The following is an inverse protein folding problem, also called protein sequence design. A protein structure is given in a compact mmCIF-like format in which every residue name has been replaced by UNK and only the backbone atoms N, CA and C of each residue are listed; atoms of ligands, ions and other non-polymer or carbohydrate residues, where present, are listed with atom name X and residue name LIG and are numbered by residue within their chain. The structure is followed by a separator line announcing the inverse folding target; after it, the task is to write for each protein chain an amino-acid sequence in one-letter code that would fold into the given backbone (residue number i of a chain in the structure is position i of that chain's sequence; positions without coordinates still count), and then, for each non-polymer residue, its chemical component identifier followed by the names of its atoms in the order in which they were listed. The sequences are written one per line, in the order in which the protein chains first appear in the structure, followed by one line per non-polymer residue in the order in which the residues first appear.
data_IF_134295453512
#
_entry.id   IF_134295453512
#
_cell.length_a   1.000
_cell.length_b   1.000
_cell.length_c   1.000
_cell.angle_alpha   90.00
_cell.angle_beta   90.00
_cell.angle_gamma   90.00
#
_symmetry.space_group_name_H-M   'P 1'
#
loop_
_entity.id
_entity.type
_entity.pdbx_description
1 polymer ?
#
# COMPACT_ATOMS: atom_id res chain seq x y z
N UNK A 1 28.40 26.77 -44.06
CA UNK A 1 28.87 25.39 -43.52
C UNK A 1 27.34 24.85 -42.49
N UNK A 2 26.61 25.51 -41.99
CA UNK A 2 25.59 25.13 -41.21
C UNK A 2 24.84 24.66 -41.98
N UNK A 3 24.59 26.10 -43.13
CA UNK A 3 23.27 26.11 -44.21
C UNK A 3 23.97 24.76 -45.47
N UNK A 4 24.70 24.12 -45.24
CA UNK A 4 24.99 23.20 -45.90
C UNK A 4 25.14 22.07 -45.46
N UNK A 5 24.59 21.37 -44.03
CA UNK A 5 24.31 20.42 -43.41
C UNK A 5 25.76 19.77 -42.89
N UNK A 6 26.92 20.97 -42.92
CA UNK A 6 28.26 20.55 -42.45
C UNK A 6 28.60 21.02 -41.10
N UNK A 7 27.56 20.33 -40.44
CA UNK A 7 27.35 20.24 -38.65
C UNK A 7 29.36 20.47 -38.23
N UNK A 8 29.87 19.16 -38.25
CA UNK A 8 30.56 18.79 -37.18
C UNK A 8 32.09 20.01 -38.11
N UNK A 9 31.99 20.17 -39.42
CA UNK A 9 33.44 21.22 -40.22
C UNK A 9 32.67 22.84 -39.13
N UNK A 10 31.60 23.14 -38.96
CA UNK A 10 30.89 24.70 -38.48
C UNK A 10 31.14 24.29 -36.82
N UNK A 11 31.12 22.99 -36.44
CA UNK A 11 31.42 23.20 -34.88
C UNK A 11 32.83 23.53 -34.38
N UNK A 12 33.74 22.27 -35.31
CA UNK A 12 35.48 22.51 -34.99
C UNK A 12 35.70 24.01 -35.07
N UNK A 13 35.69 24.78 -36.29
CA UNK A 13 35.55 25.99 -36.14
C UNK A 13 35.08 26.80 -34.73
N UNK A 14 33.75 27.25 -34.56
CA UNK A 14 33.30 27.78 -33.88
C UNK A 14 34.01 28.64 -32.52
N UNK A 15 34.76 27.48 -32.14
CA UNK A 15 35.75 28.24 -30.95
C UNK A 15 36.44 29.65 -31.25
N UNK A 16 37.18 29.56 -32.55
CA UNK A 16 37.85 30.42 -33.17
C UNK A 16 36.79 32.04 -33.07
N UNK A 17 35.86 32.05 -33.01
CA UNK A 17 35.11 33.41 -32.96
C UNK A 17 34.50 33.31 -31.55
N UNK A 18 33.83 32.67 -30.92
CA UNK A 18 33.95 32.47 -29.11
C UNK A 18 33.66 31.36 -28.80
N UNK A 19 33.63 30.70 -27.64
CA UNK A 19 32.98 29.26 -26.72
C UNK A 19 31.54 29.87 -26.42
N UNK A 20 31.07 31.43 -26.27
CA UNK A 20 29.58 31.67 -26.06
C UNK A 20 29.16 31.12 -27.65
N UNK A 21 29.74 31.58 -28.70
CA UNK A 21 29.14 31.23 -30.34
C UNK A 21 28.96 29.46 -30.18
N UNK A 22 30.27 28.71 -29.81
CA UNK A 22 30.27 27.75 -29.60
C UNK A 22 29.32 26.81 -28.86
N UNK A 23 28.77 27.40 -27.80
CA UNK A 23 28.30 26.65 -27.15
C UNK A 23 26.57 26.66 -27.44
N UNK A 24 26.47 27.93 -28.15
CA UNK A 24 24.93 28.20 -28.86
C UNK A 24 24.79 27.20 -30.02
N UNK A 25 25.72 27.25 -30.54
CA UNK A 25 25.33 26.13 -32.03
C UNK A 25 25.44 24.65 -31.40
N UNK A 26 26.41 24.22 -30.75
CA UNK A 26 26.37 22.94 -30.04
C UNK A 26 24.30 22.76 -29.70
N UNK A 27 24.33 23.55 -28.70
CA UNK A 27 22.84 23.61 -28.58
C UNK A 27 21.83 23.59 -29.93
N UNK A 28 21.93 24.39 -30.22
CA UNK A 28 20.99 24.48 -31.88
C UNK A 28 21.16 22.91 -32.62
N UNK A 29 22.15 22.78 -32.72
CA UNK A 29 22.50 20.92 -33.30
C UNK A 29 21.81 20.15 -32.57
N UNK A 30 21.53 19.97 -30.99
CA UNK A 30 21.44 19.12 -30.20
C UNK A 30 19.49 19.31 -30.01
N UNK A 31 19.31 20.85 -30.54
CA UNK A 31 17.84 20.65 -30.75
C UNK A 31 17.60 20.37 -31.55
N UNK A 32 17.79 20.17 -32.81
CA UNK A 32 17.65 19.52 -34.14
C UNK A 32 17.73 17.90 -33.90
N UNK A 33 18.60 17.60 -33.10
CA UNK A 33 19.10 16.13 -33.15
C UNK A 33 17.74 15.48 -32.32
N UNK A 34 17.26 15.96 -30.97
CA UNK A 34 16.55 16.15 -30.35
C UNK A 34 14.99 15.42 -31.24
N UNK A 35 14.47 16.99 -31.96
CA UNK A 35 13.23 16.38 -32.75
C UNK A 35 13.31 15.39 -33.79
N UNK A 36 14.68 15.02 -34.08
CA UNK A 36 14.84 13.84 -34.71
C UNK A 36 15.01 12.95 -34.53
N UNK A 37 15.31 12.53 -32.72
CA UNK A 37 14.77 11.32 -32.03
C UNK A 37 16.35 10.51 -31.98
N UNK A 38 17.54 11.21 -32.48
CA UNK A 38 18.64 10.73 -32.68
C UNK A 38 19.73 10.44 -31.58
N UNK A 39 20.15 9.34 -31.64
CA UNK A 39 20.80 9.29 -30.50
C UNK A 39 22.47 10.09 -30.40
N UNK A 40 22.74 11.01 -31.26
CA UNK A 40 23.88 11.69 -31.88
C UNK A 40 24.12 12.83 -31.09
N UNK A 41 22.77 12.74 -30.50
CA UNK A 41 22.73 14.17 -29.54
C UNK A 41 23.17 14.27 -28.59
N UNK A 42 23.99 12.84 -27.59
CA UNK A 42 24.63 12.34 -26.30
C UNK A 42 25.82 13.53 -26.03
N UNK A 43 26.77 13.01 -27.45
CA UNK A 43 28.07 13.97 -27.34
C UNK A 43 27.51 15.66 -27.29
N UNK A 44 26.56 15.84 -27.99
CA UNK A 44 26.69 17.10 -27.61
C UNK A 44 25.57 18.15 -26.37
N UNK A 45 24.89 17.09 -26.01
CA UNK A 45 24.11 17.81 -24.76
C UNK A 45 25.76 17.69 -23.42
N UNK A 46 26.37 16.61 -23.43
CA UNK A 46 27.56 16.37 -22.23
C UNK A 46 28.43 17.50 -22.45
N UNK A 47 28.92 17.96 -23.50
CA UNK A 47 29.82 18.89 -24.23
C UNK A 47 28.89 19.71 -23.89
N UNK A 48 27.92 20.16 -23.60
CA UNK A 48 27.07 22.03 -23.54
C UNK A 48 26.97 22.01 -21.83
N UNK A 49 26.94 20.87 -21.30
CA UNK A 49 26.51 20.35 -19.67
C UNK A 49 24.80 20.47 -19.38
N UNK A 50 24.24 20.24 -20.68
CA UNK A 50 22.48 20.41 -20.84
C UNK A 50 22.21 19.24 -20.28
N UNK A 51 22.39 18.89 -19.09
CA UNK A 51 22.12 17.46 -18.36
C UNK A 51 20.41 17.38 -18.38
N UNK A 52 19.51 18.52 -17.80
CA UNK A 52 18.46 18.29 -18.07
C UNK A 52 17.08 17.96 -19.46
N UNK A 53 18.39 17.92 -20.59
CA UNK A 53 17.96 17.86 -21.81
C UNK A 53 17.92 16.97 -22.28
N UNK A 54 18.97 16.08 -21.27
CA UNK A 54 19.44 14.76 -22.27
C UNK A 54 18.81 13.76 -21.32
N UNK A 55 18.27 13.84 -19.60
CA UNK A 55 17.51 13.30 -18.83
C UNK A 55 15.73 13.03 -19.63
N UNK A 56 15.58 14.56 -19.74
CA UNK A 56 14.47 14.41 -20.65
C UNK A 56 14.45 13.64 -22.13
N UNK A 57 15.46 13.20 -22.67
CA UNK A 57 15.65 12.52 -24.08
C UNK A 57 15.41 11.07 -23.70
N UNK A 58 16.26 10.60 -22.68
CA UNK A 58 15.99 9.67 -22.40
C UNK A 58 15.07 9.07 -22.03
N UNK A 59 14.33 9.70 -20.99
CA UNK A 59 12.75 9.47 -20.16
C UNK A 59 11.38 9.36 -21.34
N UNK A 60 11.47 10.35 -22.18
CA UNK A 60 10.38 10.66 -22.86
C UNK A 60 10.75 8.92 -24.38
N UNK A 61 11.79 8.68 -24.09
CA UNK A 61 11.99 7.21 -24.78
C UNK A 61 12.18 6.28 -23.73
N UNK A 62 11.21 5.87 -23.05
CA UNK A 62 11.59 4.80 -22.13
C UNK A 62 12.71 4.17 -21.53
N UNK A 63 13.82 4.96 -21.46
CA UNK A 63 14.91 4.79 -21.07
C UNK A 63 15.51 5.24 -19.96
N UNK A 64 14.53 4.46 -19.27
CA UNK A 64 14.92 5.12 -17.63
C UNK A 64 16.33 4.93 -17.48
N UNK A 65 17.00 3.89 -17.71
CA UNK A 65 18.43 3.46 -17.22
C UNK A 65 19.19 4.12 -17.65
N UNK A 66 19.20 5.00 -18.68
CA UNK A 66 20.10 5.64 -19.34
C UNK A 66 20.00 7.19 -18.71
N UNK A 67 18.76 7.98 -18.63
CA UNK A 67 18.73 9.09 -17.74
C UNK A 67 18.98 8.58 -16.67
N UNK A 68 19.03 7.50 -15.80
CA UNK A 68 19.64 7.70 -14.30
C UNK A 68 21.01 7.47 -14.55
N UNK A 69 21.40 6.90 -15.11
CA UNK A 69 23.08 6.81 -15.26
C UNK A 69 23.44 8.45 -15.77
N UNK A 70 23.25 9.30 -16.47
CA UNK A 70 23.16 10.95 -16.60
C UNK A 70 22.83 11.57 -15.59
N UNK A 71 21.55 11.03 -14.65
CA UNK A 71 21.31 12.33 -13.66
C UNK A 71 22.39 12.17 -12.42
N UNK A 72 22.98 10.97 -12.55
CA UNK A 72 24.24 10.50 -11.19
C UNK A 72 25.52 10.66 -12.01
N UNK A 73 25.49 10.72 -13.12
CA UNK A 73 26.69 11.35 -13.47
C UNK A 73 27.36 13.20 -13.29
N UNK A 74 25.96 13.31 -13.53
CA UNK A 74 26.02 15.06 -13.04
C UNK A 74 26.06 15.20 -11.55
N UNK A 75 25.53 14.40 -10.70
CA UNK A 75 25.27 14.93 -9.28
C UNK A 75 26.79 14.42 -8.72
N UNK A 76 28.11 13.58 -9.67
CA UNK A 76 28.74 12.76 -9.28
C UNK A 76 30.31 14.21 -9.98
N UNK A 77 29.33 15.01 -10.49
CA UNK A 77 30.37 15.99 -10.84
C UNK A 77 30.86 15.67 -11.81
N UNK A 78 30.90 14.53 -13.09
CA UNK A 78 31.28 13.96 -14.24
C UNK A 78 30.84 14.77 -15.37
N UNK A 79 29.63 15.43 -15.13
CA UNK A 79 29.39 16.40 -16.45
C UNK A 79 29.72 17.83 -16.27
N UNK A 80 30.19 18.40 -16.99
CA UNK A 80 30.86 20.05 -16.84
C UNK A 80 29.90 21.17 -17.99
N UNK A 81 30.06 22.06 -17.48
CA UNK A 81 29.88 23.27 -18.22
C UNK A 81 31.03 23.95 -18.81
N UNK A 82 31.94 23.32 -19.69
CA UNK A 82 33.16 24.61 -20.36
C UNK A 82 32.76 25.58 -19.99
N UNK A 83 34.34 26.30 -19.05
CA UNK A 83 34.59 27.38 -18.55
C UNK A 83 34.30 28.25 -19.29
N UNK A 84 33.26 29.59 -19.42
CA UNK A 84 33.33 30.45 -20.10
C UNK A 84 34.46 31.39 -19.35
N UNK A 85 34.89 32.18 -19.94
CA UNK A 85 36.34 33.35 -19.28
C UNK A 85 35.67 34.39 -18.66
N UNK A 86 36.18 34.45 -18.07
CA UNK A 86 35.76 35.44 -16.55
C UNK A 86 34.98 35.83 -15.49
N UNK A 87 34.51 35.93 -14.86
CA UNK A 87 35.58 36.88 -13.26
C UNK A 87 35.31 36.14 -11.86
N UNK A 88 36.50 36.07 -11.31
CA UNK A 88 36.34 35.33 -9.58
C UNK A 88 35.47 36.40 -8.98
N UNK A 89 34.44 36.01 -8.53
CA UNK A 89 33.41 36.48 -7.89
C UNK A 89 32.87 35.47 -7.45
N UNK A 90 33.21 35.01 -5.89
CA UNK A 90 33.09 34.22 -4.81
C UNK A 90 31.33 34.58 -4.36
N UNK A 91 30.48 33.43 -4.56
CA UNK A 91 29.28 32.58 -4.30
C UNK A 91 28.55 31.63 -5.17
N UNK A 92 29.04 30.99 -3.91
CA UNK A 92 28.96 29.03 -4.48
C UNK A 92 27.78 29.14 -5.94
N UNK A 93 28.20 28.98 -7.05
CA UNK A 93 27.11 28.55 -8.11
C UNK A 93 27.22 27.37 -7.98
N UNK A 94 27.48 26.23 -7.24
CA UNK A 94 27.63 24.98 -7.42
C UNK A 94 26.58 24.14 -6.62
N UNK A 95 26.34 24.88 -5.40
CA UNK A 95 25.07 24.69 -4.50
C UNK A 95 23.71 24.81 -5.19
N UNK A 96 23.39 25.22 -6.22
CA UNK A 96 22.30 25.95 -6.60
C UNK A 96 22.05 24.72 -8.11
N UNK A 97 23.45 24.32 -8.56
CA UNK A 97 22.76 22.95 -9.38
C UNK A 97 22.96 22.00 -8.95
N UNK A 98 23.96 21.22 -7.81
CA UNK A 98 23.67 20.41 -7.40
C UNK A 98 22.00 19.59 -7.02
N UNK A 99 21.54 20.55 -6.44
CA UNK A 99 20.33 20.77 -5.63
C UNK A 99 19.27 20.27 -7.24
N UNK A 100 19.64 20.78 -8.24
CA UNK A 100 19.02 20.47 -9.59
C UNK A 100 19.35 19.29 -10.13
N UNK A 101 20.44 18.98 -9.99
CA UNK A 101 20.67 17.57 -10.60
C UNK A 101 20.17 16.58 -9.54
N UNK A 102 20.21 16.68 -7.87
CA UNK A 102 19.57 15.74 -6.85
C UNK A 102 17.92 15.72 -7.47
N UNK A 103 17.56 16.84 -7.91
CA UNK A 103 15.84 16.73 -8.51
C UNK A 103 15.63 16.01 -9.86
N UNK A 104 16.54 15.75 -10.54
CA UNK A 104 16.55 15.85 -11.37
C UNK A 104 16.75 13.99 -11.12
N UNK A 105 17.84 13.23 -10.42
CA UNK A 105 17.99 11.68 -10.14
C UNK A 105 16.80 11.92 -9.29
N UNK A 106 15.99 11.81 -8.52
CA UNK A 106 15.04 11.41 -7.58
C UNK A 106 13.85 11.53 -8.87
N UNK A 107 13.67 12.39 -9.55
CA UNK A 107 12.37 12.22 -10.56
C UNK A 107 12.59 10.90 -11.26
N UNK A 108 13.93 10.62 -12.06
CA UNK A 108 13.91 9.70 -13.26
C UNK A 108 14.34 8.28 -11.78
N UNK A 109 15.01 7.85 -10.59
CA UNK A 109 14.60 7.51 -9.83
C UNK A 109 13.34 6.93 -9.62
N UNK A 110 11.77 7.58 -8.94
CA UNK A 110 10.62 7.43 -8.59
C UNK A 110 10.51 6.94 -10.12
N UNK A 111 10.27 7.51 -11.34
CA UNK A 111 9.74 6.94 -12.55
C UNK A 111 10.03 5.35 -12.67
N UNK A 112 11.39 5.14 -12.58
CA UNK A 112 12.21 3.87 -12.59
C UNK A 112 11.43 3.16 -11.61
N UNK A 113 11.73 3.49 -10.27
CA UNK A 113 10.89 2.60 -9.71
C UNK A 113 9.23 2.14 -9.81
N UNK A 114 8.52 3.10 -9.79
CA UNK A 114 7.27 2.71 -10.52
C UNK A 114 7.45 1.48 -11.82
N UNK A 115 7.99 1.90 -12.31
CA UNK A 115 7.82 0.56 -13.58
C UNK A 115 8.26 -0.76 -13.10
N UNK A 116 9.15 -0.55 -12.52
CA UNK A 116 9.80 -1.56 -11.76
C UNK A 116 8.67 -2.29 -10.91
N UNK A 117 8.09 -1.29 -10.14
CA UNK A 117 6.78 -2.26 -9.25
C UNK A 117 5.57 -2.62 -9.93
N UNK A 118 4.80 -1.54 -11.03
CA UNK A 118 3.46 -2.37 -12.16
C UNK A 118 3.92 -3.73 -12.97
N UNK A 119 5.47 -3.92 -13.20
CA UNK A 119 6.85 -5.36 -13.20
C UNK A 119 6.21 -5.95 -12.71
N UNK A 120 5.72 -6.12 -11.28
CA UNK A 120 5.98 -6.89 -10.05
C UNK A 120 7.67 -7.28 -9.76
N UNK A 121 8.68 -5.99 -9.64
CA UNK A 121 9.99 -6.15 -9.89
C UNK A 121 10.16 -5.55 -8.26
N UNK A 122 9.46 -5.44 -7.25
CA UNK A 122 9.22 -4.60 -6.02
C UNK A 122 10.61 -4.41 -5.24
N UNK A 123 11.35 -5.17 -5.42
CA UNK A 123 13.08 -5.35 -4.68
C UNK A 123 13.75 -4.12 -5.40
N UNK A 124 13.56 -4.22 -6.98
CA UNK A 124 14.35 -3.31 -7.87
C UNK A 124 13.69 -1.64 -7.29
N UNK A 125 12.45 -1.59 -7.66
CA UNK A 125 11.88 -0.39 -7.19
C UNK A 125 12.12 -0.08 -6.19
N UNK A 126 12.31 -1.07 -4.48
CA UNK A 126 12.95 -0.79 -3.57
C UNK A 126 14.41 0.21 -3.68
N UNK A 127 14.88 -0.72 -4.23
CA UNK A 127 16.64 -0.54 -4.59
C UNK A 127 16.50 0.63 -5.46
N UNK A 128 15.90 1.19 -6.32
CA UNK A 128 15.95 2.70 -6.63
C UNK A 128 15.36 3.70 -6.08
N UNK A 129 14.51 3.36 -4.73
CA UNK A 129 14.17 4.54 -3.90
C UNK A 129 15.46 4.45 -2.94
N UNK A 130 15.98 3.54 -2.16
CA UNK A 130 16.88 3.63 -1.44
C UNK A 130 18.11 4.39 -2.23
N UNK A 131 18.61 3.82 -3.32
CA UNK A 131 19.52 5.28 -3.81
C UNK A 131 19.49 6.61 -3.63
N UNK A 132 18.27 6.73 -3.32
CA UNK A 132 17.91 8.32 -3.02
C UNK A 132 17.50 8.75 -2.22
N UNK A 133 18.18 7.65 -1.07
CA UNK A 133 17.42 8.12 0.44
C UNK A 133 16.26 8.09 0.46
N UNK A 134 15.19 7.49 -0.43
CA UNK A 134 13.58 7.44 0.15
C UNK A 134 13.56 6.38 0.78
N UNK A 135 13.87 6.13 2.13
CA UNK A 135 13.59 4.63 3.13
C UNK A 135 12.18 4.57 3.05
N UNK A 136 11.04 5.70 3.26
CA UNK A 136 9.89 5.04 3.62
C UNK A 136 8.88 4.73 2.00
N UNK A 137 9.50 5.04 0.60
CA UNK A 137 8.83 4.20 -0.15
C UNK A 137 9.36 3.15 -0.79
N UNK A 138 11.05 3.00 -0.31
CA UNK A 138 11.64 1.75 -0.42
C UNK A 138 11.16 0.46 0.58
N UNK A 139 11.01 0.73 1.84
CA UNK A 139 9.63 0.20 2.54
C UNK A 139 8.61 -0.67 2.22
N UNK A 140 7.53 0.67 1.63
CA UNK A 140 6.39 0.45 1.02
C UNK A 140 6.50 -0.04 -0.28
N UNK A 141 7.42 -0.16 -0.82
CA UNK A 141 7.30 -1.28 -2.28
C UNK A 141 7.66 -2.73 -1.69
N UNK A 142 8.50 -2.90 -0.86
CA UNK A 142 8.62 -4.60 -0.21
C UNK A 142 7.51 -4.48 0.61
N UNK A 143 6.87 -4.05 1.16
CA UNK A 143 5.53 -4.50 1.48
C UNK A 143 4.16 -4.59 1.17
N UNK A 144 4.44 -3.78 -0.27
CA UNK A 144 3.34 -3.61 -0.68
C UNK A 144 3.31 -5.08 -1.97
N UNK A 145 4.91 -5.54 -2.15
CA UNK A 145 5.24 -6.56 -2.80
C UNK A 145 4.89 -8.23 -2.45
N UNK A 146 4.84 -7.94 -1.01
CA UNK A 146 4.88 -9.05 -0.32
C UNK A 146 6.00 -9.67 0.49
N UNK A 147 7.17 -9.24 -0.21
CA UNK A 147 8.60 -9.20 0.45
C UNK A 147 8.47 -8.86 1.85
N UNK A 148 7.60 -9.79 3.12
CA UNK A 148 7.42 -9.17 4.08
C UNK A 148 9.17 -9.11 4.68
N UNK A 149 9.49 -10.70 5.08
CA UNK A 149 10.98 -10.74 5.27
C UNK A 149 11.81 -10.45 5.02
N UNK A 150 12.07 -9.84 3.72
CA UNK A 150 12.87 -8.81 3.14
C UNK A 150 13.07 -7.07 3.85
N UNK A 151 12.09 -6.97 3.91
CA UNK A 151 11.69 -5.32 4.37
C UNK A 151 11.34 -5.58 6.02
N UNK A 152 11.78 -6.69 6.79
CA UNK A 152 12.03 -6.52 8.27
C UNK A 152 13.33 -6.67 8.40
N UNK A 153 14.02 -7.24 7.59
CA UNK A 153 15.77 -7.24 7.30
C UNK A 153 16.07 -5.92 7.12
N UNK A 154 15.34 -5.03 5.69
CA UNK A 154 15.85 -3.56 5.49
C UNK A 154 15.44 -2.78 6.85
N UNK A 155 14.37 -3.06 7.12
CA UNK A 155 13.78 -2.29 8.23
C UNK A 155 14.87 -2.28 9.37
N UNK A 156 15.14 -3.50 9.81
CA UNK A 156 16.20 -3.35 10.81
C UNK A 156 17.48 -2.64 10.98
N UNK A 157 18.11 -3.04 9.38
CA UNK A 157 18.83 -2.40 9.28
C UNK A 157 18.87 -0.72 9.52
N UNK A 158 17.67 -0.03 8.34
CA UNK A 158 17.64 1.31 8.52
C UNK A 158 17.04 1.66 10.33
N UNK A 159 16.55 1.07 10.82
CA UNK A 159 16.40 1.93 11.97
C UNK A 159 15.62 2.27 12.69
N UNK A 160 15.19 3.60 12.86
CA UNK A 160 14.53 4.09 13.60
C UNK A 160 13.49 4.79 12.81
N UNK A 161 14.01 5.21 11.76
CA UNK A 161 14.04 5.89 10.46
C UNK A 161 12.44 5.00 9.37
N UNK A 162 12.97 3.42 9.35
CA UNK A 162 12.07 2.64 9.01
C UNK A 162 10.82 2.40 10.36
N UNK A 163 11.33 2.70 11.76
CA UNK A 163 10.47 1.92 12.26
C UNK A 163 8.92 1.52 12.53
N UNK A 164 8.11 2.09 12.03
CA UNK A 164 6.66 2.11 11.93
C UNK A 164 6.41 1.33 10.57
N UNK A 165 7.16 1.47 9.24
CA UNK A 165 7.01 0.36 8.73
C UNK A 165 7.41 -0.71 8.42
N UNK A 166 8.45 -1.14 9.61
CA UNK A 166 9.45 -2.30 10.13
C UNK A 166 8.12 -3.40 10.90
N UNK A 167 7.19 -2.29 12.08
CA UNK A 167 6.37 -2.78 12.73
C UNK A 167 5.27 -3.24 12.03
N UNK A 168 4.83 -2.66 10.64
CA UNK A 168 4.03 -3.00 10.12
C UNK A 168 3.66 -4.30 9.44
N UNK A 169 5.37 -4.90 8.67
CA UNK A 169 5.80 -5.39 7.96
C UNK A 169 6.01 -6.94 9.43
N UNK A 170 6.48 -6.39 10.23
CA UNK A 170 6.39 -7.64 11.43
C UNK A 170 4.84 -8.00 11.91
N UNK A 171 3.89 -7.00 11.30
CA UNK A 171 2.88 -7.68 11.84
C UNK A 171 2.13 -8.17 11.19
N UNK A 172 2.62 -8.16 9.32
CA UNK A 172 1.67 -9.06 8.65
C UNK A 172 2.65 -10.34 8.56
N UNK A 173 4.01 -10.53 8.69
CA UNK A 173 5.13 -11.59 8.62
C UNK A 173 4.44 -12.45 9.58
N UNK A 174 4.01 -11.92 11.29
CA UNK A 174 2.92 -12.84 12.16
C UNK A 174 2.09 -13.19 11.50
N UNK A 175 1.13 -12.52 11.05
CA UNK A 175 -0.10 -13.58 10.28
C UNK A 175 0.24 -14.45 9.18
N UNK A 176 1.11 -14.49 8.72
CA UNK A 176 1.50 -15.31 7.91
C UNK A 176 2.24 -16.82 8.37
N UNK A 177 2.54 -16.32 9.72
CA UNK A 177 2.92 -17.58 10.56
C UNK A 177 1.94 -18.22 11.48
N UNK A 178 1.02 -17.44 11.65
CA UNK A 178 -0.38 -17.49 12.89
C UNK A 178 -1.12 -18.94 12.05
N UNK A 179 -1.60 -19.26 11.43
CA UNK A 179 -2.27 -20.09 10.83
C UNK A 179 -1.82 -21.94 10.81
N UNK A 180 -0.02 -21.72 10.76
CA UNK A 180 0.51 -23.50 11.04
C UNK A 180 0.73 -23.42 12.55
N UNK A 181 0.44 -24.47 12.67
CA UNK A 181 1.05 -24.99 14.10
C UNK A 181 2.03 -24.53 14.41
N UNK A 182 3.26 -24.98 14.03
CA UNK A 182 4.61 -25.49 14.10
C UNK A 182 5.16 -23.84 14.22
N UNK A 183 4.29 -22.73 13.38
CA UNK A 183 5.30 -21.41 13.52
C UNK A 183 4.48 -20.35 14.29
N UNK A 184 3.72 -20.43 15.56
CA UNK A 184 3.47 -19.67 16.32
C UNK A 184 4.14 -18.98 17.44
N UNK A 185 5.15 -20.11 17.63
CA UNK A 185 5.88 -19.45 17.94
C UNK A 185 7.01 -18.18 18.34
N UNK A 186 6.83 -19.07 16.35
CA UNK A 186 7.81 -17.97 15.72
C UNK A 186 6.97 -16.17 15.26
N UNK A 187 5.80 -16.77 15.30
CA UNK A 187 4.83 -14.82 14.72
C UNK A 187 4.87 -14.65 16.77
N UNK A 188 4.92 -15.40 17.66
CA UNK A 188 5.07 -14.63 18.78
C UNK A 188 6.26 -13.82 19.29
N UNK A 189 7.32 -14.14 18.87
CA UNK A 189 8.90 -13.84 18.50
C UNK A 189 8.98 -12.82 17.95
N UNK A 190 7.98 -12.56 16.59
CA UNK A 190 8.48 -11.88 15.67
C UNK A 190 7.24 -10.12 16.34
N UNK A 191 6.41 -10.53 16.80
CA UNK A 191 5.25 -9.43 17.54
C UNK A 191 6.28 -9.00 18.97
N UNK A 192 6.99 -9.58 19.40
CA UNK A 192 8.47 -8.95 20.53
C UNK A 192 8.80 -8.48 20.04
N UNK A 193 9.32 -8.29 18.46
CA UNK A 193 10.19 -6.90 18.32
C UNK A 193 9.67 -5.91 17.99
N UNK A 194 8.37 -5.45 18.46
CA UNK A 194 7.56 -4.77 18.15
C UNK A 194 7.36 -3.89 19.67
N UNK A 195 7.60 -2.45 19.63
CA UNK A 195 7.18 -1.66 21.05
C UNK A 195 5.80 -2.13 21.32
N UNK A 196 5.30 -1.45 22.50
CA UNK A 196 3.85 -1.83 22.97
C UNK A 196 3.11 -3.13 22.39
N UNK A 197 3.85 -4.20 21.80
CA UNK A 197 2.98 -5.71 21.65
C UNK A 197 2.16 -6.12 22.92
N UNK A 198 1.35 -5.48 23.62
CA UNK A 198 0.55 -6.29 24.41
C UNK A 198 -0.71 -6.97 23.31
N UNK A 199 -1.09 -5.73 23.12
CA UNK A 199 -2.21 -5.70 21.94
C UNK A 199 -2.06 -7.05 20.23
N UNK A 200 -0.97 -6.97 19.97
CA UNK A 200 -1.10 -7.85 18.78
C UNK A 200 -0.66 -9.87 19.79
N UNK A 201 0.20 -9.85 20.85
CA UNK A 201 0.29 -11.07 21.88
C UNK A 201 -1.27 -11.29 22.41
N UNK A 202 -2.10 -10.52 21.98
CA UNK A 202 -3.35 -11.18 22.44
C UNK A 202 -4.31 -11.35 21.31
N UNK A 203 -4.03 -10.23 20.43
CA UNK A 203 -4.61 -10.74 19.09
C UNK A 203 -3.97 -12.41 18.97
N UNK A 204 -2.45 -12.91 19.08
CA UNK A 204 -2.29 -13.88 18.58
C UNK A 204 -3.06 -14.93 19.19
N UNK A 205 -3.02 -14.97 20.52
CA UNK A 205 -3.70 -16.14 21.26
C UNK A 205 -5.21 -16.32 21.10
N UNK A 206 -5.96 -15.08 21.07
CA UNK A 206 -7.02 -15.19 21.08
C UNK A 206 -7.66 -15.49 19.86
N UNK A 207 -6.91 -15.66 18.84
CA UNK A 207 -7.24 -16.14 17.32
C UNK A 207 -6.65 -17.76 17.41
N UNK A 208 -5.65 -18.45 18.27
CA UNK A 208 -4.89 -19.45 17.64
C UNK A 208 -5.77 -20.68 18.51
N UNK A 209 -6.48 -21.56 17.44
CA UNK A 209 -6.93 -23.05 18.18
C UNK A 209 -5.89 -23.94 18.38
N UNK A 210 -6.59 -24.49 19.50
CA UNK A 210 -5.66 -25.57 20.24
C UNK A 210 -6.51 -26.14 21.26
N UNK A 211 -6.23 -27.22 22.22
CA UNK A 211 -6.59 -27.52 22.85
C UNK A 211 -5.95 -26.79 24.32
N UNK A 212 -6.37 -26.76 25.73
CA UNK A 212 -6.03 -26.11 26.89
C UNK A 212 -4.97 -25.82 27.36
N UNK A 213 -4.24 -27.33 26.83
CA UNK A 213 -2.62 -27.13 27.23
C UNK A 213 -1.56 -26.16 26.20
N UNK A 214 -2.10 -26.39 24.85
CA UNK A 214 -1.34 -25.51 24.27
C UNK A 214 -1.87 -23.82 24.17
N UNK A 215 -2.99 -23.68 24.71
CA UNK A 215 -3.20 -22.20 24.76
C UNK A 215 -2.82 -21.76 25.54
N UNK A 216 -2.64 -22.52 27.07
CA UNK A 216 -1.59 -22.14 28.23
C UNK A 216 -0.10 -21.71 27.85
N UNK A 217 0.21 -22.89 27.01
CA UNK A 217 1.29 -22.51 27.25
C UNK A 217 2.08 -21.19 25.90
N UNK A 218 1.04 -21.20 24.98
CA UNK A 218 1.35 -19.93 24.39
C UNK A 218 1.39 -18.88 25.35
N UNK A 219 0.12 -18.48 25.83
CA UNK A 219 0.01 -17.41 27.09
C UNK A 219 0.95 -17.31 27.81
N UNK A 220 1.79 -18.54 28.46
CA UNK A 220 2.55 -18.18 29.27
C UNK A 220 3.64 -17.57 28.63
N UNK A 221 4.47 -18.43 27.64
CA UNK A 221 5.30 -17.72 26.89
C UNK A 221 5.03 -16.23 26.09
N UNK A 222 3.86 -15.55 25.93
CA UNK A 222 3.36 -14.26 25.90
C UNK A 222 2.80 -13.39 27.24
N UNK A 223 3.20 -13.78 28.30
CA UNK A 223 3.35 -13.08 29.64
C UNK A 223 1.68 -12.70 30.21
N UNK A 224 0.88 -13.45 29.39
CA UNK A 224 -0.74 -13.08 29.20
C UNK A 224 -1.53 -13.84 30.56
N UNK A 225 -2.16 -12.89 31.22
CA UNK A 225 -2.81 -13.71 32.34
C UNK A 225 -3.54 -14.87 31.84
N UNK A 226 -4.05 -15.70 33.22
CA UNK A 226 -4.92 -16.94 32.87
C UNK A 226 -6.11 -16.87 32.29
N UNK A 227 -6.43 -17.99 31.45
CA UNK A 227 -8.00 -17.98 32.03
C UNK A 227 -8.91 -17.22 33.06
N UNK A 228 -8.59 -17.96 34.43
CA UNK A 228 -9.93 -17.51 35.11
C UNK A 228 -9.94 -15.96 35.30
N UNK A 229 -8.63 -15.25 35.22
CA UNK A 229 -7.91 -13.89 35.81
C UNK A 229 -8.44 -13.22 34.19
N UNK A 230 -8.30 -13.58 33.58
CA UNK A 230 -9.08 -13.19 32.38
C UNK A 230 -10.68 -12.66 31.95
N UNK A 231 -11.52 -13.63 33.11
CA UNK A 231 -12.74 -13.68 33.52
C UNK A 231 -12.98 -12.30 33.80
N UNK A 232 -12.15 -12.24 35.36
CA UNK A 232 -12.29 -11.70 36.26
C UNK A 232 -11.92 -9.54 35.63
N UNK A 233 -11.05 -10.40 34.79
CA UNK A 233 -10.65 -8.68 34.45
C UNK A 233 -11.63 -8.02 33.36
N UNK A 234 -12.03 -8.93 32.89
CA UNK A 234 -13.41 -8.69 31.81
C UNK A 234 -14.56 -8.30 32.37
N UNK A 235 -14.96 -8.77 33.38
CA UNK A 235 -15.93 -8.18 34.25
C UNK A 235 -16.19 -6.97 34.94
N UNK A 236 -14.83 -6.75 35.75
CA UNK A 236 -14.42 -5.52 35.83
C UNK A 236 -14.27 -4.49 35.01
N UNK A 237 -13.70 -4.37 33.95
CA UNK A 237 -13.40 -3.25 32.37
C UNK A 237 -15.09 -3.42 32.03
N UNK A 238 -15.97 -4.58 31.80
CA UNK A 238 -16.87 -3.87 31.92
C UNK A 238 -18.32 -2.91 32.59
N UNK A 239 -17.69 -3.18 34.30
CA UNK A 239 -18.60 -2.79 34.61
C UNK A 239 -18.00 -0.67 34.82
N UNK A 240 -16.74 -1.12 34.46
CA UNK A 240 -16.08 0.30 34.35
C UNK A 240 -16.30 1.10 33.50
N UNK A 241 -17.17 0.36 32.53
CA UNK A 241 -17.58 1.17 31.06
C UNK A 241 -16.51 1.01 30.24
N UNK A 242 -15.20 0.57 30.26
CA UNK A 242 -14.65 -0.07 29.20
C UNK A 242 -14.27 -1.20 28.23
N UNK A 243 -15.01 -0.75 26.89
CA UNK A 243 -15.39 -1.63 26.23
C UNK A 243 -13.87 -2.60 25.40
N UNK A 244 -13.19 -1.72 25.33
CA UNK A 244 -12.10 -2.29 24.50
C UNK A 244 -10.93 -3.37 25.38
N UNK A 245 -11.03 -2.52 27.08
CA UNK A 245 -10.39 -3.70 27.89
C UNK A 245 -11.64 -5.04 27.87
N UNK A 246 -12.75 -4.93 28.43
CA UNK A 246 -13.45 -5.69 28.41
C UNK A 246 -13.07 -6.70 27.30
N UNK A 247 -13.74 -6.30 26.09
CA UNK A 247 -13.86 -7.26 24.73
C UNK A 247 -12.19 -7.90 24.90
N UNK A 248 -10.95 -7.30 25.06
CA UNK A 248 -9.69 -7.90 25.19
C UNK A 248 -9.78 -9.29 25.85
N UNK A 249 -9.87 -8.51 27.01
CA UNK A 249 -9.75 -9.96 28.08
C UNK A 249 -10.80 -11.16 28.13
N UNK A 250 -12.49 -10.86 27.42
CA UNK A 250 -13.39 -11.98 27.06
C UNK A 250 -13.28 -12.72 25.75
N UNK A 251 -12.34 -12.28 24.72
CA UNK A 251 -11.64 -12.65 23.95
C UNK A 251 -10.41 -13.89 24.58
N UNK A 252 -9.90 -13.70 25.13
CA UNK A 252 -9.16 -14.64 26.25
C UNK A 252 -9.88 -15.42 26.83
N UNK A 253 -10.78 -15.18 27.42
CA UNK A 253 -11.35 -15.98 28.55
C UNK A 253 -12.19 -17.38 27.96
N UNK A 254 -13.20 -18.26 28.78
CA UNK A 254 -13.81 -19.08 28.17
C UNK A 254 -14.85 -19.07 27.07
N UNK A 255 -15.17 -17.58 27.39
CA UNK A 255 -16.43 -16.88 26.63
C UNK A 255 -16.48 -15.84 25.60
N UNK A 256 -15.07 -16.08 24.85
CA UNK A 256 -15.13 -15.36 23.90
C UNK A 256 -15.72 -14.63 23.07
N UNK A 257 -17.44 -15.29 23.15
CA UNK A 257 -18.43 -14.71 22.54
C UNK A 257 -19.11 -13.23 23.23
N UNK A 258 -19.00 -12.96 24.47
CA UNK A 258 -19.18 -12.28 25.08
C UNK A 258 -18.73 -10.87 24.73
N UNK A 259 -17.26 -10.96 24.15
CA UNK A 259 -16.88 -10.04 23.43
C UNK A 259 -17.34 -9.38 22.27
N UNK A 260 -18.20 -10.17 21.51
CA UNK A 260 -18.96 -9.84 20.42
C UNK A 260 -19.75 -8.84 20.98
N UNK A 261 -20.88 -9.53 21.88
CA UNK A 261 -22.11 -9.15 22.04
C UNK A 261 -21.53 -7.28 22.57
N UNK A 262 -21.02 -7.35 23.51
CA UNK A 262 -20.72 -6.02 24.36
C UNK A 262 -19.89 -5.16 22.89
N UNK A 263 -19.02 -5.16 22.04
CA UNK A 263 -18.00 -4.45 21.52
C UNK A 263 -18.91 -4.44 20.31
N UNK A 264 -19.80 -5.37 19.29
CA UNK A 264 -20.69 -4.67 18.53
C UNK A 264 -22.08 -3.93 18.70
N UNK A 265 -22.25 -4.22 20.11
CA UNK A 265 -22.90 -2.91 20.62
C UNK A 265 -22.42 -1.71 20.59
N UNK A 266 -21.61 -1.57 21.19
CA UNK A 266 -20.53 -0.08 20.79
C UNK A 266 -20.46 0.01 19.94
N UNK A 267 -19.91 -0.49 18.58
CA UNK A 267 -19.81 0.17 17.54
C UNK A 267 -21.06 0.21 16.84
N UNK A 268 -22.47 -0.14 16.72
CA UNK A 268 -23.53 0.37 16.50
C UNK A 268 -24.00 1.79 17.04
N UNK A 269 -23.70 1.80 18.42
CA UNK A 269 -24.12 3.14 18.80
C UNK A 269 -23.34 4.34 18.24
N UNK A 270 -21.88 3.99 18.21
CA UNK A 270 -21.42 5.03 17.35
C UNK A 270 -21.11 5.18 16.23
N UNK A 271 -21.92 4.13 15.19
CA UNK A 271 -21.78 4.60 14.05
C UNK A 271 -23.22 5.18 13.76
N UNK A 272 -24.25 5.44 14.57
CA UNK A 272 -25.43 5.44 14.73
C UNK A 272 -25.44 7.31 15.09
N UNK A 273 -23.94 7.81 15.66
CA UNK A 273 -23.69 9.10 16.03
C UNK A 273 -23.42 9.71 14.73
N UNK A 274 -23.32 10.94 14.69
CA UNK A 274 -23.62 12.31 13.38
C UNK A 274 -21.80 12.33 13.52
N UNK A 275 -20.82 12.13 14.24
CA UNK A 275 -19.82 12.68 13.84
C UNK A 275 -18.54 11.30 14.20
N UNK A 276 -19.17 10.01 13.62
CA UNK A 276 -18.04 8.80 14.27
C UNK A 276 -17.02 8.94 12.89
N UNK A 277 -15.82 8.60 13.20
CA UNK A 277 -15.23 8.08 12.08
C UNK A 277 -14.33 6.80 12.44
N UNK A 278 -13.29 6.40 11.02
CA UNK A 278 -12.57 5.08 11.19
C UNK A 278 -12.12 4.65 12.72
N UNK A 279 -11.34 5.55 13.08
CA UNK A 279 -10.17 5.57 14.24
C UNK A 279 -11.45 5.41 15.30
N UNK A 280 -12.47 5.50 15.51
CA UNK A 280 -13.41 5.55 16.96
C UNK A 280 -14.22 3.74 16.97
N UNK A 281 -13.94 3.28 15.76
CA UNK A 281 -14.46 1.76 15.65
C UNK A 281 -13.95 0.90 14.86
N UNK A 282 -12.55 1.18 14.31
CA UNK A 282 -11.91 0.16 13.69
C UNK A 282 -10.80 -0.69 14.80
N UNK A 283 -10.31 0.36 15.99
CA UNK A 283 -9.92 -0.88 17.12
C UNK A 283 -10.50 -1.80 17.37
N UNK A 284 -11.74 -1.42 17.78
CA UNK A 284 -12.46 -2.37 18.62
C UNK A 284 -12.89 -3.70 17.40
N UNK A 285 -13.66 -3.24 16.16
CA UNK A 285 -13.65 -4.40 15.32
C UNK A 285 -13.04 -5.26 14.80
N UNK A 286 -11.18 -4.38 14.79
CA UNK A 286 -10.08 -5.33 14.40
C UNK A 286 -9.61 -6.28 15.44
N UNK A 287 -9.98 -5.91 16.93
CA UNK A 287 -9.58 -7.00 17.92
C UNK A 287 -10.89 -7.77 17.93
N UNK A 288 -12.15 -7.54 17.50
CA UNK A 288 -13.35 -8.52 17.81
C UNK A 288 -12.80 -9.79 16.73
N UNK A 289 -12.62 -9.18 15.32
CA UNK A 289 -11.85 -10.38 14.46
C UNK A 289 -10.87 -11.28 14.87
N UNK A 290 -10.55 -11.39 15.73
CA UNK A 290 -9.33 -12.11 16.34
C UNK A 290 -10.34 -13.58 17.41
N UNK A 291 -10.94 -13.39 17.37
CA UNK A 291 -12.05 -14.53 17.84
C UNK A 291 -12.12 -15.72 16.91
N UNK A 292 -11.72 -16.74 17.92
CA UNK A 292 -11.32 -17.96 17.09
C UNK A 292 -12.54 -18.63 16.20
N UNK A 293 -12.27 -19.28 15.02
CA UNK A 293 -13.39 -19.12 14.24
C UNK A 293 -13.84 -20.71 14.58
N UNK A 294 -13.21 -21.00 15.66
CA UNK A 294 -14.11 -22.60 15.33
C UNK A 294 -15.58 -22.54 16.44
N UNK A 295 -15.45 -21.21 17.21
CA UNK A 295 -16.51 -20.39 17.90
C UNK A 295 -17.19 -19.36 17.23
N UNK A 296 -16.85 -18.71 16.25
CA UNK A 296 -17.70 -17.94 15.88
C UNK A 296 -18.71 -18.58 14.48
N UNK A 297 -17.84 -19.88 13.96
CA UNK A 297 -18.66 -20.60 13.05
C UNK A 297 -20.21 -21.58 13.78
N UNK A 298 -20.33 -21.37 15.17
CA UNK A 298 -20.81 -21.93 16.20
C UNK A 298 -22.25 -21.42 15.65
N UNK A 299 -23.69 -21.81 15.49
CA UNK A 299 -24.85 -21.71 15.40
C UNK A 299 -25.53 -20.59 16.47
N UNK A 300 -25.26 -20.89 17.56
CA UNK A 300 -25.53 -19.36 18.46
C UNK A 300 -24.81 -18.43 18.52
N UNK A 301 -23.88 -18.19 17.50
CA UNK A 301 -23.24 -17.06 17.15
C UNK A 301 -23.54 -16.71 15.84
N UNK A 302 -25.10 -17.28 15.46
CA UNK A 302 -24.84 -16.52 14.05
C UNK A 302 -25.16 -15.02 13.88
N UNK A 303 -25.75 -14.48 14.14
CA UNK A 303 -26.15 -13.22 14.44
C UNK A 303 -25.13 -12.16 14.56
N UNK A 304 -24.25 -12.98 16.04
CA UNK A 304 -23.34 -11.98 16.08
C UNK A 304 -21.76 -11.84 14.47
N UNK A 305 -22.09 -12.98 14.53
CA UNK A 305 -21.22 -13.41 13.03
C UNK A 305 -21.80 -12.51 12.22
N UNK A 306 -22.57 -12.55 11.84
CA UNK A 306 -23.57 -11.86 10.87
C UNK A 306 -22.96 -10.39 10.86
N UNK A 307 -23.56 -9.38 11.92
CA UNK A 307 -23.38 -8.48 12.31
C UNK A 307 -21.58 -8.39 12.22
N UNK A 308 -21.07 -8.94 13.09
CA UNK A 308 -19.39 -8.48 12.67
C UNK A 308 -18.71 -8.38 11.28
N UNK A 309 -19.55 -9.67 10.18
CA UNK A 309 -18.87 -10.10 9.14
C UNK A 309 -19.64 -8.22 8.23
N UNK A 310 -20.38 -7.66 8.23
CA UNK A 310 -20.90 -6.88 7.34
C UNK A 310 -20.31 -5.25 8.15
N UNK A 311 -20.19 -5.25 9.55
CA UNK A 311 -19.41 -3.98 9.71
C UNK A 311 -17.91 -4.27 9.37
N UNK A 312 -17.09 -5.46 9.74
CA UNK A 312 -15.87 -5.31 9.13
C UNK A 312 -15.61 -5.34 7.93
N UNK A 313 -16.63 -5.72 6.94
CA UNK A 313 -16.97 -5.07 5.38
C UNK A 313 -17.15 -3.62 4.80
N UNK A 314 -17.89 -2.86 5.75
CA UNK A 314 -17.96 -1.82 5.65
C UNK A 314 -16.81 -0.59 6.18
N UNK A 315 -16.39 -1.26 7.29
CA UNK A 315 -15.28 -0.63 7.46
C UNK A 315 -13.86 -0.80 6.48
N UNK A 316 -13.97 -2.09 6.42
CA UNK A 316 -12.87 -2.81 5.31
C UNK A 316 -12.87 -1.89 3.82
N UNK A 317 -14.15 -1.23 3.31
CA UNK A 317 -14.60 -0.70 2.74
C UNK A 317 -14.04 0.44 2.67
N UNK A 318 -14.00 1.46 3.88
CA UNK A 318 -13.57 2.57 3.96
C UNK A 318 -12.05 2.55 4.25
N UNK A 319 -11.07 1.96 4.33
CA UNK A 319 -10.39 1.50 4.69
C UNK A 319 -9.52 1.29 3.77
N UNK A 320 -10.22 0.05 2.44
CA UNK A 320 -9.60 0.03 1.10
C UNK A 320 -9.80 1.45 0.18
N UNK A 321 -10.92 2.33 0.31
CA UNK A 321 -10.35 4.00 -0.10
C UNK A 321 -9.54 4.75 0.23
N UNK A 322 -9.19 4.58 1.47
CA UNK A 322 -8.29 5.56 2.43
C UNK A 322 -6.65 5.18 1.57
N UNK A 323 -6.52 3.69 1.63
CA UNK A 323 -5.45 2.92 0.29
C UNK A 323 -5.36 2.65 -0.86
N UNK A 324 -6.52 3.40 -1.44
CA UNK A 324 -6.91 3.82 -2.69
C UNK A 324 -7.04 2.07 -3.77
N UNK A 325 -7.21 0.94 -2.67
CA UNK A 325 -7.51 -0.06 -3.44
C UNK A 325 -8.58 -0.13 -4.29
N UNK A 326 -8.70 0.03 -5.54
CA UNK A 326 -9.58 0.72 -6.54
C UNK A 326 -10.14 -1.02 -6.83
N UNK A 327 -9.51 -1.49 -6.99
CA UNK A 327 -9.97 -2.84 -7.76
C UNK A 327 -11.10 -3.83 -6.47
N UNK A 328 -10.71 -3.57 -5.53
CA UNK A 328 -11.74 -4.10 -4.36
C UNK A 328 -12.89 -3.24 -3.76
N UNK A 329 -12.35 -2.08 -3.89
CA UNK A 329 -13.68 -1.15 -3.09
C UNK A 329 -14.98 -1.72 -3.56
N UNK A 330 -15.25 -1.96 -4.94
CA UNK A 330 -17.21 -2.25 -5.44
C UNK A 330 -16.60 -3.49 -5.01
N UNK A 331 -16.00 -4.58 -4.64
CA UNK A 331 -16.14 -5.73 -3.99
C UNK A 331 -15.83 -5.61 -2.88
N UNK A 332 -15.90 -5.07 -1.74
CA UNK A 332 -16.49 -4.94 -0.20
C UNK A 332 -17.70 -3.81 -0.35
N UNK A 333 -18.08 -3.38 -1.24
CA UNK A 333 -19.52 -2.40 -0.84
C UNK A 333 -20.40 -3.90 -1.31
N UNK A 334 -20.14 -4.56 -2.38
CA UNK A 334 -20.93 -5.30 -2.56
C UNK A 334 -21.13 -6.38 -1.69
N UNK A 335 -20.18 -6.91 -1.60
CA UNK A 335 -19.77 -8.44 -0.23
C UNK A 335 -20.94 -7.76 0.62
N UNK A 336 -20.56 -6.43 1.57
CA UNK A 336 -21.50 -5.71 2.88
C UNK A 336 -22.75 -5.98 2.39
N UNK A 337 -23.51 -5.16 0.88
CA UNK A 337 -25.18 -5.25 0.89
C UNK A 337 -25.45 -6.45 0.31
N UNK A 338 -24.61 -7.57 -0.21
CA UNK A 338 -25.36 -9.60 -0.24
C UNK A 338 -25.37 -9.76 1.48
N UNK A 339 -24.53 -9.20 1.92
CA UNK A 339 -24.71 -9.78 3.39
C UNK A 339 -25.93 -9.42 3.89
N UNK A 340 -26.56 -7.89 3.82
CA UNK A 340 -27.55 -7.02 4.26
C UNK A 340 -28.87 -7.23 3.73
N UNK A 341 -29.35 -7.79 2.33
CA UNK A 341 -29.76 -8.46 1.65
C UNK A 341 -29.78 -9.48 2.10
N UNK A 342 -28.89 -10.41 2.53
CA UNK A 342 -29.34 -11.92 2.58
C UNK A 342 -29.40 -12.42 4.23
N UNK A 343 -29.32 -11.77 5.06
CA UNK A 343 -29.06 -11.79 6.79
C UNK A 343 -30.16 -11.07 6.98
N UNK A 344 -31.12 -11.21 8.26
CA UNK A 344 -31.29 -10.56 8.95
C UNK A 344 -30.82 -10.02 10.10
N UNK A 345 -30.32 -9.30 10.31
CA UNK A 345 -29.35 -8.30 11.02
C UNK A 345 -29.76 -7.26 11.82
N UNK A 346 -29.51 -6.70 12.94
CA UNK A 346 -29.64 -5.39 13.32
C UNK A 346 -28.48 -4.41 13.49
N UNK A 347 -28.18 -3.95 12.05
CA UNK A 347 -26.78 -2.94 12.12
C UNK A 347 -27.29 -1.48 11.40
N UNK A 348 -27.19 -0.39 11.68
CA UNK A 348 -27.28 1.13 11.43
C UNK A 348 -26.25 1.40 10.32
N UNK A 349 -26.75 0.64 9.45
CA UNK A 349 -26.73 0.59 7.48
C UNK A 349 -27.45 0.37 6.69
N UNK A 350 -27.85 1.02 6.26
CA UNK A 350 -28.68 1.12 4.59
C UNK A 350 -28.33 1.00 3.53
N UNK A 351 -28.77 -0.16 2.61
CA UNK A 351 -28.13 -0.82 1.11
C UNK A 351 -28.17 0.49 0.57
N UNK A 352 -28.86 2.05 0.75
CA UNK A 352 -29.39 2.61 0.34
C UNK A 352 -28.23 3.62 0.03
N UNK A 353 -27.35 3.55 1.14
CA UNK A 353 -26.26 4.81 2.17
C UNK A 353 -24.75 4.04 1.20
N UNK A 354 -24.59 2.56 1.07
CA UNK A 354 -23.95 1.87 0.57
C UNK A 354 -23.64 2.56 -0.84
N UNK A 355 -24.75 1.88 -1.92
CA UNK A 355 -24.76 2.51 -3.46
C UNK A 355 -24.47 4.08 -3.28
N UNK A 356 -25.09 5.05 -2.56
CA UNK A 356 -24.56 6.26 -2.65
C UNK A 356 -23.29 6.85 -2.29
N UNK A 357 -22.37 5.96 -1.19
CA UNK A 357 -21.16 6.04 -1.40
C UNK A 357 -20.55 5.85 -2.37
N UNK A 358 -20.51 4.70 -2.49
CA UNK A 358 -19.81 3.89 -3.99
C UNK A 358 -20.47 4.83 -5.21
N UNK A 359 -21.38 5.05 -5.63
CA UNK A 359 -21.63 6.41 -6.52
C UNK A 359 -20.89 7.53 -6.79
N UNK A 360 -20.85 8.03 -5.43
CA UNK A 360 -20.18 9.51 -4.88
C UNK A 360 -18.35 8.91 -5.22
N UNK A 361 -17.99 8.06 -5.00
CA UNK A 361 -16.58 7.36 -4.90
C UNK A 361 -15.61 7.20 -6.28
N UNK A 362 -16.73 6.67 -7.05
CA UNK A 362 -16.27 5.97 -8.63
C UNK A 362 -15.98 7.05 -9.63
N UNK A 363 -16.83 8.28 -9.95
CA UNK A 363 -16.58 8.67 -11.12
C UNK A 363 -15.03 9.60 -10.62
N UNK A 364 -14.70 10.10 -9.27
CA UNK A 364 -13.20 10.70 -8.58
C UNK A 364 -12.30 9.57 -8.78
N UNK A 365 -12.41 8.55 -8.03
CA UNK A 365 -11.29 7.44 -8.49
C UNK A 365 -11.07 7.07 -10.15
N UNK A 366 -12.17 7.21 -10.50
CA UNK A 366 -11.98 6.69 -12.52
C UNK A 366 -11.04 8.04 -12.56
N UNK A 367 -10.93 8.92 -12.46
CA UNK A 367 -10.20 10.46 -13.28
C UNK A 367 -8.54 9.58 -13.01
N UNK A 368 -7.73 8.83 -13.02
CA UNK A 368 -6.97 8.81 -12.86
C UNK A 368 -6.24 7.48 -14.02
N UNK A 369 -7.37 6.87 -14.32
CA UNK A 369 -7.29 6.06 -15.17
C UNK A 369 -7.69 6.71 -16.75
N UNK A 370 -7.27 6.80 -18.18
CA UNK A 370 -7.24 7.35 -19.25
C UNK A 370 -8.46 6.87 -19.95
N UNK A 371 -8.53 5.06 -19.73
CA UNK A 371 -9.46 4.84 -21.11
C UNK A 371 -10.78 4.14 -20.99
N UNK A 372 -11.69 4.87 -21.84
CA UNK A 372 -12.94 3.73 -21.81
C UNK A 372 -14.23 4.32 -21.30
N UNK A 373 -14.51 5.57 -20.32
CA UNK A 373 -15.66 5.77 -20.79
C UNK A 373 -15.76 7.41 -20.46
N UNK A 374 -17.16 7.76 -21.32
CA UNK A 374 -17.36 9.28 -21.17
C UNK A 374 -17.42 9.97 -19.95
N UNK A 375 -16.22 11.10 -19.91
CA UNK A 375 -16.02 11.53 -18.80
C UNK A 375 -17.18 12.49 -18.02
N UNK A 376 -18.37 12.10 -17.31
CA UNK A 376 -19.09 12.59 -17.26
C UNK A 376 -18.59 13.55 -15.59
N UNK A 377 -18.67 15.08 -15.21
CA UNK A 377 -18.14 15.45 -14.31
C UNK A 377 -18.80 15.25 -13.06
N UNK A 378 -18.79 14.93 -11.73
CA UNK A 378 -19.28 14.64 -10.91
C UNK A 378 -20.30 15.72 -10.32
N UNK A 379 -21.65 15.13 -10.31
CA UNK A 379 -22.79 16.08 -9.57
C UNK A 379 -22.47 16.60 -8.19
N UNK A 380 -22.94 17.97 -7.64
CA UNK A 380 -22.77 18.58 -6.26
C UNK A 380 -22.89 17.86 -5.25
N UNK A 381 -24.02 16.77 -5.46
CA UNK A 381 -24.89 15.76 -4.37
C UNK A 381 -23.45 14.41 -4.34
N UNK A 382 -22.97 14.58 -5.52
CA UNK A 382 -22.07 13.35 -5.25
C UNK A 382 -20.75 13.58 -4.48
N UNK A 383 -20.45 15.35 -4.59
CA UNK A 383 -19.40 15.92 -4.59
C UNK A 383 -19.26 15.79 -2.83
N UNK A 384 -20.80 16.21 -2.41
CA UNK A 384 -21.32 16.18 -1.04
C UNK A 384 -20.83 15.28 -0.25
N UNK A 385 -21.54 13.89 -1.17
CA UNK A 385 -21.40 12.81 -0.15
C UNK A 385 -19.74 12.18 -0.13
N UNK A 386 -19.41 12.67 -1.24
CA UNK A 386 -17.89 12.28 -1.41
C UNK A 386 -16.71 13.14 -0.02
N UNK A 387 -17.07 14.58 0.00
CA UNK A 387 -16.37 15.25 1.19
C UNK A 387 -17.08 14.40 2.59
N UNK A 388 -18.26 13.90 2.78
CA UNK A 388 -18.31 13.33 4.15
C UNK A 388 -17.96 11.81 4.42
N UNK A 389 -17.93 11.26 3.22
CA UNK A 389 -16.99 10.07 3.07
C UNK A 389 -15.38 10.29 3.46
N UNK A 390 -15.20 11.04 3.00
CA UNK A 390 -13.76 11.66 3.18
C UNK A 390 -13.16 12.02 4.69
N UNK A 391 -14.17 12.98 5.07
CA UNK A 391 -14.50 13.49 6.97
C UNK A 391 -14.09 11.68 7.81
N UNK A 392 -14.95 11.03 7.14
CA UNK A 392 -14.86 9.90 7.96
C UNK A 392 -13.73 9.04 8.23
N UNK A 393 -13.06 8.62 6.82
CA UNK A 393 -12.03 8.04 6.49
C UNK A 393 -10.40 8.35 7.29
N UNK A 394 -10.32 9.94 6.85
CA UNK A 394 -9.16 10.00 7.51
C UNK A 394 -7.98 9.73 6.71
N UNK A 395 -6.80 10.05 6.93
CA UNK A 395 -5.30 9.65 5.93
C UNK A 395 -4.85 8.43 6.72
N UNK A 396 -4.26 8.11 5.62
CA UNK A 396 -3.48 6.90 6.08
C UNK A 396 -2.06 6.92 6.26
N UNK A 397 -2.10 6.26 8.14
CA UNK A 397 -0.73 7.01 8.60
C UNK A 397 0.87 6.48 8.17
N UNK A 398 1.01 5.56 6.86
CA UNK A 398 1.86 4.83 6.75
C UNK A 398 2.08 5.47 5.09
N UNK A 399 3.00 6.31 5.07
CA UNK A 399 3.33 6.95 3.79
C UNK A 399 3.87 5.60 2.20
N UNK A 400 3.14 5.56 1.36
CA UNK A 400 3.67 5.25 0.59
C UNK A 400 2.84 3.91 0.33
N UNK A 401 1.74 3.58 1.27
CA UNK A 401 1.18 2.73 1.60
C UNK A 401 -0.11 2.43 0.49
N UNK A 402 -0.41 3.65 -0.22
CA UNK A 402 -1.32 4.02 -0.89
C UNK A 402 -1.21 3.46 -2.21
N UNK A 403 -2.45 2.88 -3.00
CA UNK A 403 -1.94 2.19 -4.45
C UNK A 403 -2.32 0.42 -4.22
N UNK A 404 -2.45 -0.07 -5.34
CA UNK A 404 -2.68 -1.49 -5.58
C UNK A 404 -1.14 -2.28 -5.04
N UNK A 405 -1.06 -2.93 -4.92
CA UNK A 405 -0.48 -4.07 -4.42
C UNK A 405 0.25 -4.97 -5.50
N UNK A 406 1.51 -4.75 -5.75
CA UNK A 406 1.91 -5.86 -6.98
C UNK A 406 3.20 -6.97 -6.76
N UNK A 407 2.91 -8.22 -6.10
CA UNK A 407 3.75 -9.34 -6.27
C UNK A 407 4.77 -9.98 -7.61
N UNK A 408 5.80 -10.55 -6.83
CA UNK A 408 6.66 -11.51 -7.78
C UNK A 408 5.59 -12.01 -8.81
N UNK A 409 5.53 -11.57 -10.21
CA UNK A 409 4.43 -12.47 -11.01
C UNK A 409 3.71 -12.24 -11.05
N UNK A 410 2.98 -10.92 -10.92
CA UNK A 410 1.62 -9.96 -11.16
C UNK A 410 1.17 -9.83 -12.92
N UNK A 411 2.27 -9.81 -13.56
CA UNK A 411 1.83 -9.49 -14.98
C UNK A 411 2.26 -11.19 -15.73
N UNK A 412 2.75 -12.07 -15.14
CA UNK A 412 3.14 -13.40 -15.72
C UNK A 412 1.23 -13.68 -16.41
N UNK A 413 1.59 -14.16 -17.41
CA UNK A 413 0.08 -15.08 -18.81
C UNK A 413 0.00 -16.13 -18.15
N UNK A 414 -1.49 -16.28 -18.09
CA UNK A 414 -2.18 -17.15 -17.61
C UNK A 414 -2.24 -18.16 -18.37
N UNK A 415 -1.77 -19.82 -17.90
CA UNK A 415 -1.42 -20.68 -18.70
C UNK A 415 -2.75 -21.15 -18.67
N UNK A 416 -3.10 -22.77 -19.53
CA UNK A 416 -4.06 -23.13 -19.80
C UNK A 416 -5.65 -23.30 -19.21
N UNK A 417 -5.43 -23.34 -17.63
CA UNK A 417 -6.94 -23.47 -16.97
C UNK A 417 -6.80 -21.62 -16.67
N UNK A 418 -7.47 -20.78 -17.45
CA UNK A 418 -7.93 -19.24 -17.18
C UNK A 418 -9.01 -19.30 -15.97
N UNK A 419 -7.93 -18.78 -14.88
CA UNK A 419 -9.20 -18.53 -13.63
C UNK A 419 -9.53 -16.93 -14.01
N UNK A 420 -10.80 -17.26 -13.40
CA UNK A 420 -11.53 -15.66 -13.67
C UNK A 420 -12.04 -15.43 -12.28
N UNK A 421 -11.56 -13.82 -11.86
CA UNK A 421 -11.49 -13.34 -10.71
C UNK A 421 -13.38 -13.16 -9.88
N UNK A 422 -13.41 -13.60 -8.96
CA UNK A 422 -15.26 -13.03 -8.82
C UNK A 422 -15.59 -12.01 -8.34
N UNK A 423 -14.31 -11.36 -8.13
CA UNK A 423 -13.77 -9.84 -7.99
C UNK A 423 -14.49 -8.66 -8.80
N UNK A 424 -13.59 -8.91 -10.18
CA UNK A 424 -13.21 -8.45 -11.15
C UNK A 424 -14.29 -9.10 -12.10
N UNK A 425 -14.69 -9.99 -12.54
CA UNK A 425 -14.86 -10.57 -13.46
C UNK A 425 -14.20 -10.73 -14.46
N UNK A 426 -12.71 -10.66 -14.73
CA UNK A 426 -11.58 -10.65 -15.98
C UNK A 426 -11.09 -11.95 -15.44
N UNK A 427 -9.96 -12.10 -16.29
CA UNK A 427 -9.14 -13.17 -16.22
C UNK A 427 -7.82 -12.57 -15.20
N UNK A 428 -7.36 -13.58 -14.18
CA UNK A 428 -6.45 -13.54 -13.68
C UNK A 428 -5.42 -13.32 -14.27
N UNK A 429 -4.50 -12.49 -13.99
CA UNK A 429 -3.04 -12.72 -14.49
C UNK A 429 -2.41 -12.89 -13.57
N UNK A 430 -0.67 -13.45 -13.29
CA UNK A 430 -0.12 -14.06 -12.23
C UNK A 430 -0.56 -14.76 -11.30
N UNK A 431 0.01 -15.04 -10.28
CA UNK A 431 -0.99 -15.69 -9.10
C UNK A 431 -2.22 -15.78 -8.90
N UNK A 432 -2.48 -17.05 -8.73
CA UNK A 432 -4.02 -17.06 -8.17
C UNK A 432 -4.14 -17.53 -6.82
N UNK A 433 -5.15 -16.61 -5.81
CA UNK A 433 -5.47 -17.37 -4.55
C UNK A 433 -7.25 -17.81 -4.60
N UNK A 434 -6.61 -19.16 -4.08
CA UNK A 434 -8.35 -19.61 -3.99
C UNK A 434 -8.78 -19.72 -2.89
N UNK A 435 -10.29 -19.52 -2.84
CA UNK A 435 -10.97 -19.20 -1.39
C UNK A 435 -11.30 -20.98 -0.72
N UNK A 436 -11.84 -20.81 0.26
CA UNK A 436 -12.03 -21.73 1.32
C UNK A 436 -12.99 -23.16 0.25
N UNK A 437 -14.16 -22.23 -0.73
CA UNK A 437 -15.20 -23.37 -1.44
C UNK A 437 -14.35 -23.88 -2.37
N UNK A 438 -12.97 -24.14 -2.56
CA UNK A 438 -12.15 -24.70 -3.57
C UNK A 438 -12.91 -24.06 -5.48
N UNK A 439 -13.02 -23.19 -4.97
CA UNK A 439 -14.02 -22.92 -6.79
C UNK A 439 -14.19 -21.18 -6.63
N UNK A 440 -14.04 -20.27 -6.08
CA UNK A 440 -13.87 -19.20 -6.21
C UNK A 440 -12.75 -18.77 -5.87
N UNK A 441 -12.15 -17.70 -7.21
CA UNK A 441 -10.72 -17.42 -7.00
C UNK A 441 -10.95 -15.86 -7.24
N UNK A 442 -9.41 -15.39 -6.97
CA UNK A 442 -9.06 -13.86 -6.80
C UNK A 442 -7.78 -13.56 -7.40
N UNK A 443 -7.39 -12.72 -7.96
CA UNK A 443 -5.91 -12.49 -7.87
C UNK A 443 -5.41 -12.57 -6.45
N UNK A 444 -4.11 -12.58 -6.62
CA UNK A 444 -3.18 -13.16 -5.06
C UNK A 444 -2.97 -11.07 -4.82
N UNK A 445 -2.83 -10.35 -5.54
CA UNK A 445 -3.09 -8.97 -5.62
C UNK A 445 -3.92 -8.67 -4.60
N UNK A 446 -4.84 -8.93 -5.37
CA UNK A 446 -6.65 -8.67 -4.58
C UNK A 446 -6.59 -9.52 -3.20
N UNK A 447 -5.96 -10.40 -3.49
CA UNK A 447 -6.57 -11.35 -1.70
C UNK A 447 -5.57 -10.54 -0.97
N UNK A 448 -4.33 -10.04 -1.22
CA UNK A 448 -3.58 -9.38 -0.28
C UNK A 448 -3.93 -7.60 -0.06
N UNK A 449 -4.89 -7.19 -0.58
CA UNK A 449 -5.25 -6.08 -0.52
C UNK A 449 -6.34 -6.09 0.56
N UNK A 450 -7.39 -7.25 0.21
CA UNK A 450 -8.79 -7.40 0.46
C UNK A 450 -7.79 -7.88 2.41
N UNK A 451 -7.67 -8.76 2.38
CA UNK A 451 -6.81 -9.11 3.63
C UNK A 451 -6.10 -7.89 4.59
N UNK A 452 -5.71 -6.82 4.12
CA UNK A 452 -5.15 -6.03 5.15
C UNK A 452 -6.05 -4.80 5.73
N UNK A 453 -7.32 -5.15 5.00
CA UNK A 453 -8.45 -3.96 4.87
C UNK A 453 -9.64 -5.08 5.66
N UNK A 454 -9.53 -5.71 5.47
CA UNK A 454 -10.79 -7.19 5.97
C UNK A 454 -10.85 -8.48 6.29
N UNK A 455 -10.37 -8.65 7.48
CA UNK A 455 -10.13 -10.15 8.20
C UNK A 455 -10.88 -11.41 7.46
N UNK A 456 -12.14 -11.10 6.93
CA UNK A 456 -12.73 -12.47 6.94
C UNK A 456 -12.83 -12.57 5.43
N UNK A 457 -12.72 -13.80 5.08
CA UNK A 457 -13.44 -14.45 3.51
C UNK A 457 -14.37 -13.66 2.59
N UNK A 458 -14.15 -13.16 1.70
CA UNK A 458 -15.61 -12.49 0.40
C UNK A 458 -16.57 -13.75 0.50
N UNK A 459 -16.54 -14.91 0.66
CA UNK A 459 -17.60 -15.95 1.08
C UNK A 459 -18.63 -15.66 1.89
N UNK A 460 -17.94 -14.65 2.96
CA UNK A 460 -18.83 -14.20 3.92
C UNK A 460 -18.89 -15.41 5.07
N UNK A 461 -18.62 -16.43 4.93
CA UNK A 461 -18.23 -18.05 6.09
C UNK A 461 -18.08 -17.66 7.72
N UNK A 462 -17.11 -16.54 7.78
CA UNK A 462 -16.47 -15.68 8.56
C UNK A 462 -15.37 -16.83 8.98
N UNK A 463 -14.30 -17.55 7.82
CA UNK A 463 -13.19 -18.12 8.04
C UNK A 463 -12.55 -16.61 7.96
N UNK A 464 -11.68 -16.48 7.88
CA UNK A 464 -10.25 -15.26 7.92
C UNK A 464 -9.18 -15.92 6.88
N UNK A 465 -9.10 -15.00 5.92
CA UNK A 465 -8.74 -14.90 4.66
C UNK A 465 -7.04 -14.82 4.97
N UNK A 466 -6.14 -15.27 4.65
CA UNK A 466 -4.64 -15.23 5.12
C UNK A 466 -4.23 -15.26 3.56
N UNK A 467 -4.05 -14.53 3.02
CA UNK A 467 -3.23 -14.40 1.92
C UNK A 467 -1.32 -14.29 1.81
N UNK A 468 -0.92 -14.33 2.80
CA UNK A 468 0.65 -13.59 3.19
C UNK A 468 1.61 -14.50 3.09
#
# INVERSE_FOLDING_TARGET
MVELGQWEKALSVAPAVSMKYWKKLMQRRAEQLIQEENDDVIPYCIATGDVKKLVSFFTSRGQLKEALLVAQAACEGNIHVPPMSSTKNSTSPDDNNMEVYNGLLHGVCEELAEWYFQDGRTVLAACCHLAVDNMELAMACLIRGNELELAVCVGVVLGEVAQQATNYALELLARKYMITFLSRDLAANLLRMIPDNEILLVKLCAFCPGNTAEINDLREKCSLPSLEECQGLAESAAADGDVFQAAKFYLLSSEPERALAIGITFVKEQLSSSEWTVESVHPILDLLSYIRTDRLILPKCSEDRNQLLILCGYIGALLAIRRKYSSIVPALYEYTSQLLKRREVSVPLQIDQLSAELDAWCPISTSVCPEEVPYSPPSEAQKAEYCVLMSRIGQEPLRGMEGPDYVTGSNFPSHSDVQISCFTGLRIQGPVFFLEDGKSAISLNDALMWAKVNPFSPLGTGIRLNPF
#
